data_IF_248468772629
#
_entry.id   IF_248468772629
#
_cell.length_a   1.000
_cell.length_b   1.000
_cell.length_c   1.000
_cell.angle_alpha   90.00
_cell.angle_beta   90.00
_cell.angle_gamma   90.00
#
_symmetry.space_group_name_H-M   'P 1'
#
loop_
_entity.id
_entity.type
_entity.pdbx_description
1 polymer ?
#
# COMPACT_ATOMS: atom_id res chain seq x y z
N UNK A 1 0.89 8.95 42.41
CA UNK A 1 0.26 8.25 41.46
C UNK A 1 1.39 7.38 41.00
N UNK A 2 1.30 6.48 41.26
CA UNK A 2 2.34 5.17 41.10
C UNK A 2 2.31 5.26 39.26
N UNK A 3 4.01 4.98 38.66
CA UNK A 3 4.14 4.56 37.55
C UNK A 3 3.62 3.99 36.94
N UNK A 4 2.97 3.04 37.02
CA UNK A 4 1.95 2.11 36.70
C UNK A 4 0.44 2.47 36.08
N UNK A 5 0.34 3.19 36.93
CA UNK A 5 -0.86 4.15 36.36
C UNK A 5 -0.43 4.65 35.61
N UNK A 6 0.17 5.42 35.73
CA UNK A 6 0.23 6.99 34.80
C UNK A 6 0.91 5.72 33.16
N UNK A 7 1.48 4.51 33.08
CA UNK A 7 1.90 3.93 31.90
C UNK A 7 0.66 3.12 31.51
N UNK A 8 -0.48 2.49 32.29
CA UNK A 8 -1.78 1.98 32.02
C UNK A 8 -2.55 2.99 31.43
N UNK A 9 -2.64 4.07 31.94
CA UNK A 9 -3.27 5.16 31.16
C UNK A 9 -3.12 5.52 29.78
N UNK A 10 -1.91 5.67 29.85
CA UNK A 10 -1.18 5.74 28.32
C UNK A 10 -1.35 4.75 27.62
N UNK A 11 -1.35 3.38 27.41
CA UNK A 11 -1.93 2.21 27.03
C UNK A 11 -3.23 2.63 26.46
N UNK A 12 -4.08 2.60 27.83
CA UNK A 12 -5.08 2.78 27.37
C UNK A 12 -5.89 3.60 26.60
N UNK A 13 -5.58 4.96 26.64
CA UNK A 13 -5.76 6.09 25.86
C UNK A 13 -4.81 5.69 24.60
N UNK A 14 -3.96 5.00 24.19
CA UNK A 14 -3.54 4.65 22.99
C UNK A 14 -4.61 3.56 22.27
N UNK A 15 -5.14 2.94 23.40
CA UNK A 15 -6.20 1.69 22.99
C UNK A 15 -7.48 2.28 22.51
N UNK A 16 -7.41 3.74 23.69
CA UNK A 16 -8.53 4.26 22.66
C UNK A 16 -8.63 5.21 21.72
N UNK A 17 -7.25 5.72 21.09
CA UNK A 17 -7.01 6.20 20.16
C UNK A 17 -7.48 5.49 18.59
N UNK A 18 -6.62 4.23 19.42
CA UNK A 18 -6.72 3.04 17.54
C UNK A 18 -7.92 2.11 17.50
N UNK A 19 -8.87 2.69 19.12
CA UNK A 19 -10.38 1.64 19.08
C UNK A 19 -11.75 2.86 18.23
N UNK A 20 -11.40 4.31 17.87
CA UNK A 20 -12.37 4.39 17.27
C UNK A 20 -12.13 4.50 15.85
N UNK A 21 -12.88 3.57 15.34
CA UNK A 21 -13.41 3.97 13.72
C UNK A 21 -11.77 3.94 12.56
N UNK A 22 -10.81 4.01 13.03
CA UNK A 22 -9.43 4.05 12.19
C UNK A 22 -9.09 2.48 11.88
N UNK A 23 -9.54 1.54 12.08
CA UNK A 23 -8.63 0.40 11.74
C UNK A 23 -9.11 -0.19 10.75
N UNK A 24 -10.25 -0.16 10.17
CA UNK A 24 -10.91 -0.31 8.91
C UNK A 24 -9.75 0.03 7.83
N UNK A 25 -9.70 1.44 7.49
CA UNK A 25 -8.95 2.18 6.89
C UNK A 25 -7.41 1.82 6.72
N UNK A 26 -7.20 2.12 8.21
CA UNK A 26 -5.47 1.92 7.99
C UNK A 26 -4.93 0.18 7.40
N UNK A 27 -6.38 -0.62 7.69
CA UNK A 27 -6.17 -2.31 6.85
C UNK A 27 -6.26 -1.90 5.55
N UNK A 28 -6.90 -1.27 5.54
CA UNK A 28 -7.47 -0.81 3.62
C UNK A 28 -6.36 -0.19 3.03
N UNK A 29 -5.55 1.13 3.76
CA UNK A 29 -4.70 1.45 3.40
C UNK A 29 -2.93 0.46 3.32
N UNK A 30 -2.67 -0.40 4.31
CA UNK A 30 -1.71 -1.43 3.86
C UNK A 30 -1.91 -2.61 2.99
N UNK A 31 -3.33 -2.60 2.56
CA UNK A 31 -3.60 -3.58 1.47
C UNK A 31 -3.28 -2.86 0.60
N UNK A 32 -4.34 -1.75 -0.17
CA UNK A 32 -4.07 -1.19 -1.31
C UNK A 32 -1.91 -0.45 -1.61
N UNK A 33 -1.61 -0.49 -0.49
CA UNK A 33 0.27 -0.59 -0.46
C UNK A 33 0.46 -1.39 -0.59
N UNK A 34 0.08 -2.82 -0.50
CA UNK A 34 1.05 -4.02 -0.41
C UNK A 34 0.69 -4.23 -2.19
N UNK A 35 -0.37 -4.31 -3.10
CA UNK A 35 -1.15 -4.11 -4.01
C UNK A 35 -0.22 -3.47 -5.10
N UNK A 36 -0.08 -1.77 -4.61
CA UNK A 36 1.11 -1.33 -5.07
C UNK A 36 2.39 -1.66 -5.63
N UNK A 37 2.96 -2.58 -4.39
CA UNK A 37 3.97 -3.09 -4.57
C UNK A 37 4.01 -4.33 -5.32
N UNK A 38 3.42 -5.50 -5.51
CA UNK A 38 2.67 -6.77 -6.37
C UNK A 38 3.01 -5.98 -7.90
N UNK A 39 2.49 -4.80 -8.37
CA UNK A 39 2.06 -4.28 -9.36
C UNK A 39 3.42 -3.95 -9.90
N UNK A 40 4.63 -3.27 -8.73
CA UNK A 40 5.74 -2.42 -9.05
C UNK A 40 6.66 -4.03 -9.18
N UNK A 41 6.27 -5.13 -8.79
CA UNK A 41 7.48 -6.30 -9.13
C UNK A 41 6.88 -6.81 -10.63
N UNK A 42 5.79 -6.89 -10.61
CA UNK A 42 5.16 -7.12 -11.67
C UNK A 42 5.62 -6.67 -13.01
N UNK A 43 5.81 -5.26 -12.85
CA UNK A 43 6.50 -4.14 -13.77
C UNK A 43 7.77 -4.53 -14.04
N UNK A 44 8.57 -4.71 -13.10
CA UNK A 44 9.71 -4.87 -13.01
C UNK A 44 10.63 -6.17 -13.90
N UNK A 45 9.63 -7.23 -13.33
CA UNK A 45 9.68 -8.16 -14.32
C UNK A 45 9.22 -8.17 -15.45
N UNK A 46 8.04 -7.74 -16.26
CA UNK A 46 7.91 -7.74 -17.31
C UNK A 46 9.01 -6.55 -18.28
N UNK A 47 9.39 -5.63 -17.51
CA UNK A 47 10.66 -4.50 -17.83
C UNK A 47 11.55 -5.22 -18.58
N UNK A 48 12.21 -6.43 -17.44
CA UNK A 48 13.32 -7.62 -17.68
C UNK A 48 12.80 -8.66 -19.15
N UNK A 49 11.86 -9.07 -18.94
CA UNK A 49 11.00 -9.85 -19.90
C UNK A 49 11.39 -8.76 -21.10
N UNK A 50 10.78 -7.93 -21.11
CA UNK A 50 11.35 -6.80 -22.63
C UNK A 50 12.49 -6.71 -23.09
N UNK A 51 13.53 -6.69 -22.20
CA UNK A 51 14.87 -7.00 -22.24
C UNK A 51 15.05 -7.90 -22.77
N UNK A 52 14.72 -9.44 -22.80
CA UNK A 52 15.32 -10.43 -23.03
C UNK A 52 14.20 -11.20 -24.24
N UNK A 53 13.35 -10.24 -24.71
CA UNK A 53 12.27 -10.89 -25.86
C UNK A 53 13.01 -10.41 -27.22
N UNK A 54 12.06 -10.87 -28.15
CA UNK A 54 12.89 -10.64 -29.33
C UNK A 54 11.36 -9.07 -30.06
N UNK A 55 11.05 -8.46 -30.75
CA UNK A 55 11.00 -7.43 -31.22
C UNK A 55 9.26 -7.57 -30.70
N UNK A 56 8.45 -8.50 -31.39
CA UNK A 56 6.67 -8.62 -30.82
C UNK A 56 7.04 -8.87 -29.47
N UNK A 57 7.73 -9.85 -28.57
CA UNK A 57 7.73 -9.98 -27.36
C UNK A 57 8.84 -8.52 -26.56
N UNK A 58 9.15 -7.79 -26.56
CA UNK A 58 9.37 -6.92 -26.14
C UNK A 58 7.96 -5.75 -26.24
N UNK A 59 7.39 -5.92 -27.23
CA UNK A 59 6.51 -4.85 -27.52
C UNK A 59 5.24 -5.21 -26.28
N UNK A 60 4.46 -6.80 -26.16
CA UNK A 60 4.01 -7.37 -25.41
C UNK A 60 4.44 -6.93 -23.78
N UNK A 61 5.48 -6.92 -23.38
CA UNK A 61 6.27 -6.94 -22.57
C UNK A 61 5.46 -5.19 -21.98
N UNK A 62 6.05 -4.77 -22.95
CA UNK A 62 6.39 -3.02 -22.17
C UNK A 62 4.59 -3.05 -22.21
N UNK A 63 4.10 -3.37 -22.97
CA UNK A 63 2.51 -3.01 -22.38
C UNK A 63 1.90 -3.22 -21.52
N UNK A 64 2.88 -4.70 -21.19
CA UNK A 64 2.37 -5.35 -19.65
C UNK A 64 3.18 -4.30 -18.12
N UNK A 65 4.14 -3.90 -18.50
CA UNK A 65 4.40 -3.34 -17.47
C UNK A 65 4.03 -1.69 -17.38
N UNK A 66 3.77 -1.09 -18.55
CA UNK A 66 2.81 0.06 -18.71
C UNK A 66 1.24 -0.25 -17.85
N UNK A 67 0.64 -1.36 -17.85
CA UNK A 67 -0.05 -1.69 -17.41
C UNK A 67 -0.21 -1.69 -15.89
N UNK A 68 0.93 -2.66 -15.13
CA UNK A 68 1.24 -2.40 -14.17
C UNK A 68 2.01 -1.63 -13.45
N UNK A 69 2.34 -0.64 -13.96
CA UNK A 69 2.75 0.39 -13.51
C UNK A 69 1.68 1.51 -13.60
N UNK A 70 0.79 1.69 -14.21
CA UNK A 70 -0.57 2.48 -13.64
C UNK A 70 -1.06 1.96 -13.16
N UNK A 71 -1.27 0.31 -12.38
CA UNK A 71 -2.32 -0.30 -11.34
C UNK A 71 -1.46 0.22 -9.55
N UNK A 72 -0.14 0.43 -10.22
CA UNK A 72 0.74 0.34 -8.86
C UNK A 72 0.36 1.87 -8.47
N UNK A 73 0.16 2.78 -9.61
CA UNK A 73 0.30 4.48 -9.20
C UNK A 73 -1.28 4.52 -8.68
N UNK A 74 -2.29 3.86 -9.22
CA UNK A 74 -3.84 3.67 -8.48
C UNK A 74 -4.03 3.32 -6.99
N UNK A 75 -3.57 1.98 -7.34
CA UNK A 75 -3.20 2.08 -6.25
C UNK A 75 -2.98 2.30 -4.66
N UNK A 76 -1.36 3.07 -4.89
CA UNK A 76 -0.96 4.01 -3.71
C UNK A 76 -1.74 5.13 -3.83
N UNK A 77 -2.37 5.74 -4.85
CA UNK A 77 -3.29 6.59 -4.64
C UNK A 77 -4.26 6.43 -3.42
N UNK A 78 -4.70 5.66 -3.63
CA UNK A 78 -5.90 4.53 -3.29
C UNK A 78 -5.51 4.65 -1.57
N UNK A 79 -4.27 4.06 -1.28
CA UNK A 79 -3.89 3.89 0.08
C UNK A 79 -3.48 5.23 0.81
N UNK A 80 -3.23 6.40 -0.07
CA UNK A 80 -2.56 7.65 0.45
C UNK A 80 -4.42 8.34 1.15
N UNK A 81 -5.39 7.93 0.40
CA UNK A 81 -6.71 7.90 0.25
C UNK A 81 -7.33 7.78 1.88
N UNK A 82 -7.20 6.38 2.07
CA UNK A 82 -7.60 5.18 3.12
C UNK A 82 -6.79 5.86 3.82
N UNK A 83 -5.40 6.70 3.90
CA UNK A 83 -5.20 6.65 5.22
C UNK A 83 -5.41 8.11 5.68
N UNK A 84 -5.70 9.25 4.77
CA UNK A 84 -6.37 10.43 4.85
C UNK A 84 -7.81 10.25 5.51
N UNK A 85 -8.10 9.60 5.43
CA UNK A 85 -9.78 8.80 5.52
C UNK A 85 -9.39 8.61 7.41
N UNK A 86 -8.67 7.92 7.37
CA UNK A 86 -8.66 7.36 8.69
C UNK A 86 -8.05 8.61 9.87
N UNK A 87 -7.71 9.64 9.64
CA UNK A 87 -7.51 10.40 9.92
C UNK A 87 -8.55 11.73 10.07
N UNK A 88 -9.38 11.79 9.52
CA UNK A 88 -10.40 12.61 9.23
C UNK A 88 -11.57 12.03 9.98
#
# INVERSE_FOLDING_TARGET
MTLNKTLAALAAAAALLAGHAAHAQVGKAASEAADATEHKIDQKRAENDAKHSGPVGKAVNNVKADYHKNRAHHSKEKAKESLKKSTD
#
